data_IF_781320623135
#
_entry.id   IF_781320623135
#
_cell.length_a   1.000
_cell.length_b   1.000
_cell.length_c   1.000
_cell.angle_alpha   90.00
_cell.angle_beta   90.00
_cell.angle_gamma   90.00
#
_symmetry.space_group_name_H-M   'P 1'
#
loop_
_entity.id
_entity.type
_entity.pdbx_description
1 polymer ?
#
# COMPACT_ATOMS: atom_id res chain seq x y z
N UNK A 1 -2.80 -51.99 -23.21
CA UNK A 1 -3.83 -51.33 -22.85
C UNK A 1 -3.82 -51.13 -20.76
N UNK A 2 -4.18 -50.17 -20.10
CA UNK A 2 -3.36 -48.58 -21.19
C UNK A 2 -2.24 -48.25 -20.14
N UNK A 3 -1.66 -47.09 -20.55
CA UNK A 3 -0.42 -46.30 -20.06
C UNK A 3 -1.53 -45.71 -19.23
N UNK A 4 -0.67 -45.34 -17.96
CA UNK A 4 -1.70 -43.83 -16.92
C UNK A 4 -0.72 -42.89 -17.39
N UNK A 5 -1.52 -42.09 -18.17
CA UNK A 5 -1.00 -40.58 -18.65
C UNK A 5 -1.18 -39.86 -17.70
N UNK A 6 -0.25 -39.88 -16.33
CA UNK A 6 -0.20 -38.98 -15.28
C UNK A 6 -0.23 -37.49 -16.25
N UNK A 7 -1.68 -36.51 -16.29
CA UNK A 7 -1.44 -35.67 -16.90
C UNK A 7 -0.79 -34.41 -15.36
N UNK A 8 0.32 -33.77 -15.45
CA UNK A 8 0.99 -32.86 -14.90
C UNK A 8 0.65 -31.87 -15.89
N UNK A 9 -0.36 -31.51 -15.72
CA UNK A 9 -0.74 -29.93 -15.38
C UNK A 9 0.06 -28.84 -14.44
N UNK A 10 1.20 -28.87 -14.40
CA UNK A 10 1.86 -28.20 -13.88
C UNK A 10 1.36 -26.89 -14.46
N UNK A 11 0.12 -26.15 -13.55
CA UNK A 11 -0.17 -24.71 -13.92
C UNK A 11 0.67 -23.84 -14.59
N UNK A 12 0.50 -23.06 -15.57
CA UNK A 12 1.22 -22.45 -16.40
C UNK A 12 1.44 -21.14 -15.89
N UNK A 13 2.56 -20.97 -14.66
CA UNK A 13 2.57 -19.61 -14.10
C UNK A 13 2.79 -18.31 -14.79
N UNK A 14 2.08 -17.59 -14.95
CA UNK A 14 2.19 -16.32 -16.00
C UNK A 14 3.35 -15.41 -15.26
N UNK A 15 4.25 -15.22 -16.70
CA UNK A 15 5.28 -14.02 -16.61
C UNK A 15 4.90 -12.78 -16.52
N UNK A 16 5.77 -11.82 -15.72
CA UNK A 16 5.50 -10.78 -16.55
C UNK A 16 5.89 -10.25 -18.02
N UNK A 17 6.20 -10.64 -18.67
CA UNK A 17 6.30 -10.11 -19.75
C UNK A 17 4.95 -10.76 -20.76
N UNK A 18 4.30 -12.00 -20.31
CA UNK A 18 3.23 -12.44 -20.29
C UNK A 18 1.88 -11.43 -20.29
N UNK A 19 2.19 -11.17 -18.98
CA UNK A 19 1.03 -10.22 -18.37
C UNK A 19 0.46 -8.63 -19.22
N UNK A 20 2.01 -8.18 -19.25
CA UNK A 20 2.47 -6.99 -19.82
C UNK A 20 1.72 -6.99 -21.29
N UNK A 21 2.13 -8.37 -22.01
CA UNK A 21 1.24 -8.22 -23.27
C UNK A 21 0.24 -8.21 -23.90
N UNK A 22 -0.80 -8.83 -22.63
CA UNK A 22 -2.00 -9.25 -22.51
C UNK A 22 -3.10 -8.28 -21.89
N UNK A 23 -2.58 -7.49 -20.80
CA UNK A 23 -3.11 -6.40 -20.04
C UNK A 23 -3.55 -5.81 -20.16
N UNK A 24 -4.76 -5.43 -19.80
CA UNK A 24 -6.14 -4.26 -20.34
C UNK A 24 -5.89 -3.12 -19.92
N UNK A 25 -5.80 -1.93 -20.90
CA UNK A 25 -5.62 -0.35 -21.00
C UNK A 25 -6.10 -0.11 -19.34
N UNK A 26 -6.69 -0.72 -18.93
CA UNK A 26 -7.23 0.09 -18.07
C UNK A 26 -6.87 -0.44 -16.53
N UNK A 27 -5.72 -0.78 -16.69
CA UNK A 27 -4.99 -1.37 -15.56
C UNK A 27 -3.38 -0.39 -16.01
N UNK A 28 -3.61 0.43 -16.66
CA UNK A 28 -2.73 1.43 -16.83
C UNK A 28 -2.56 2.58 -15.90
N UNK A 29 -2.75 2.38 -15.06
CA UNK A 29 -2.91 3.39 -13.61
C UNK A 29 -1.59 3.42 -12.94
N UNK A 30 -1.29 4.77 -12.20
CA UNK A 30 0.18 4.74 -11.91
C UNK A 30 -0.68 4.83 -9.59
N UNK A 31 -1.02 3.65 -9.62
CA UNK A 31 -0.84 3.44 -8.59
C UNK A 31 0.19 2.97 -7.16
N UNK A 32 0.83 3.07 -6.44
CA UNK A 32 2.08 2.38 -5.80
C UNK A 32 1.61 2.32 -4.17
N UNK A 33 2.22 1.53 -3.60
CA UNK A 33 2.48 1.09 -1.75
C UNK A 33 3.30 0.62 -1.37
N UNK A 34 3.88 1.77 -0.69
CA UNK A 34 4.91 0.99 0.10
C UNK A 34 4.64 0.42 1.81
N UNK A 35 4.62 -0.45 2.57
CA UNK A 35 4.58 -1.45 3.39
C UNK A 35 5.15 -2.01 3.96
N UNK A 36 4.85 -1.83 5.39
CA UNK A 36 6.51 -2.32 6.70
C UNK A 36 6.14 -4.23 6.46
N UNK A 37 5.29 -5.05 5.94
CA UNK A 37 5.01 -6.30 6.37
C UNK A 37 5.39 -7.30 4.85
N UNK A 38 5.73 -8.12 4.88
CA UNK A 38 5.71 -9.03 4.21
C UNK A 38 4.37 -9.99 4.74
N UNK A 39 3.68 -11.03 4.43
CA UNK A 39 2.32 -10.97 4.67
C UNK A 39 2.33 -11.96 6.02
N UNK A 40 3.37 -12.13 7.13
CA UNK A 40 3.12 -13.17 7.53
C UNK A 40 4.04 -12.61 9.20
N UNK A 41 3.92 -11.20 9.21
CA UNK A 41 5.08 -10.01 9.78
C UNK A 41 3.62 -9.34 10.73
N UNK A 42 4.15 -9.24 12.04
CA UNK A 42 3.94 -7.80 13.38
C UNK A 42 4.39 -6.63 12.77
N UNK A 43 3.75 -5.49 12.80
CA UNK A 43 3.99 -4.45 12.88
C UNK A 43 4.18 -3.87 14.49
N UNK A 44 5.25 -2.89 14.65
CA UNK A 44 5.53 -2.53 16.17
C UNK A 44 5.92 -1.00 16.42
N UNK A 45 5.92 -0.62 17.43
CA UNK A 45 5.48 0.61 17.48
C UNK A 45 7.48 1.23 17.88
N UNK A 46 7.55 1.86 17.89
CA UNK A 46 9.40 2.60 17.96
C UNK A 46 9.12 3.68 19.54
N UNK A 47 9.39 2.97 20.79
CA UNK A 47 9.22 4.03 21.82
C UNK A 47 9.99 5.24 21.71
N UNK A 48 10.78 5.41 21.33
CA UNK A 48 11.33 6.80 21.07
C UNK A 48 12.29 7.42 19.71
N UNK A 49 11.12 8.16 18.68
CA UNK A 49 11.02 8.69 17.71
C UNK A 49 12.53 10.18 17.45
N UNK A 50 13.21 10.59 19.05
CA UNK A 50 14.07 11.53 19.11
C UNK A 50 15.34 11.12 18.97
N UNK A 51 15.50 9.28 18.52
CA UNK A 51 16.41 8.69 17.77
C UNK A 51 16.71 9.07 16.09
N UNK A 52 15.44 9.04 15.59
CA UNK A 52 15.42 9.31 14.02
C UNK A 52 15.49 11.23 14.15
N UNK A 53 16.70 11.55 13.26
CA UNK A 53 16.95 13.06 13.41
C UNK A 53 16.14 13.77 12.91
N UNK A 54 14.83 13.54 12.62
CA UNK A 54 13.96 14.49 12.14
C UNK A 54 14.04 15.79 12.49
N UNK A 55 13.63 16.47 11.67
CA UNK A 55 13.84 18.36 11.66
C UNK A 55 13.24 18.86 13.19
N UNK A 56 11.89 18.31 13.07
CA UNK A 56 11.17 18.41 14.57
C UNK A 56 9.98 17.16 14.44
N UNK A 57 10.29 16.73 15.13
CA UNK A 57 9.31 15.31 15.14
C UNK A 57 8.05 15.51 16.49
N UNK A 58 7.20 15.06 15.77
CA UNK A 58 6.10 15.01 16.51
C UNK A 58 6.03 13.72 17.73
N UNK A 59 5.99 14.30 19.26
CA UNK A 59 6.18 13.77 20.40
C UNK A 59 7.05 12.67 20.47
N UNK A 60 7.31 11.26 21.10
CA UNK A 60 8.16 10.32 21.17
C UNK A 60 8.12 9.24 20.98
N UNK A 61 6.41 8.42 20.34
CA UNK A 61 6.50 7.32 19.67
C UNK A 61 6.36 7.47 18.38
N UNK A 62 6.33 6.16 17.64
CA UNK A 62 6.08 6.46 16.19
C UNK A 62 6.17 4.92 15.53
N UNK A 63 5.11 4.37 14.49
CA UNK A 63 5.53 3.43 13.38
C UNK A 63 6.72 3.09 12.72
N UNK A 64 7.60 2.10 12.87
CA UNK A 64 8.60 2.07 12.71
C UNK A 64 8.61 2.15 11.25
N UNK A 65 7.77 2.06 10.37
CA UNK A 65 8.09 2.03 8.93
C UNK A 65 7.79 3.57 8.80
N UNK A 66 6.59 4.42 9.16
CA UNK A 66 6.75 5.92 8.89
C UNK A 66 8.37 6.51 9.35
N UNK A 67 8.37 6.31 10.65
CA UNK A 67 9.59 7.21 10.99
C UNK A 67 10.69 6.56 10.36
N UNK A 68 10.73 5.75 10.16
CA UNK A 68 12.03 5.13 9.20
C UNK A 68 11.83 5.57 7.86
N UNK A 69 11.09 5.49 6.73
CA UNK A 69 10.82 6.37 5.89
C UNK A 69 10.83 7.94 5.71
N UNK A 70 10.35 8.74 6.60
CA UNK A 70 10.99 9.97 7.29
C UNK A 70 12.04 10.29 7.31
N UNK A 71 13.08 9.23 8.02
CA UNK A 71 14.59 9.07 8.40
C UNK A 71 15.06 9.07 7.14
N UNK A 72 15.13 8.32 6.08
CA UNK A 72 15.43 8.15 4.83
C UNK A 72 15.57 9.26 3.70
N UNK A 73 14.21 10.16 4.15
CA UNK A 73 13.71 11.30 2.91
C UNK A 73 14.41 12.32 3.94
N UNK A 74 14.77 12.78 4.45
CA UNK A 74 15.29 13.85 5.13
C UNK A 74 16.51 13.64 5.29
N UNK A 75 17.50 12.15 5.71
CA UNK A 75 18.81 12.41 5.21
C UNK A 75 19.71 12.14 3.87
N UNK A 76 18.74 13.06 2.85
CA UNK A 76 19.08 12.44 1.87
C UNK A 76 18.57 13.73 0.83
N UNK A 77 19.47 14.57 0.95
CA UNK A 77 19.40 16.22 -0.54
C UNK A 77 19.58 15.22 -1.98
N UNK A 78 20.16 13.96 -1.84
CA UNK A 78 20.37 13.82 -3.26
C UNK A 78 19.25 12.45 -3.96
N UNK A 79 19.34 12.51 -4.99
CA UNK A 79 18.67 11.15 -6.03
C UNK A 79 18.87 9.65 -5.69
N UNK A 80 17.94 9.56 -4.55
CA UNK A 80 18.18 7.86 -3.94
C UNK A 80 16.74 7.07 -5.07
N UNK A 81 17.63 6.23 -5.43
CA UNK A 81 16.36 5.38 -6.17
C UNK A 81 15.65 4.17 -5.10
N UNK A 82 14.46 4.29 -6.28
CA UNK A 82 13.58 3.10 -5.23
C UNK A 82 14.50 1.95 -4.61
N UNK A 83 15.03 1.49 -5.40
CA UNK A 83 16.07 0.39 -4.73
C UNK A 83 16.82 0.61 -3.06
N UNK A 84 17.57 1.74 -3.08
CA UNK A 84 18.03 2.84 -2.25
C UNK A 84 17.58 2.55 -1.14
N UNK A 85 16.33 3.30 -1.07
CA UNK A 85 15.41 3.84 -0.39
C UNK A 85 14.78 2.35 0.21
N UNK A 86 14.38 1.53 -0.16
CA UNK A 86 13.85 0.45 0.17
C UNK A 86 15.12 -0.47 1.05
N UNK A 87 16.28 -0.56 0.51
CA UNK A 87 17.06 -1.49 1.12
C UNK A 87 18.03 -0.55 2.27
N UNK A 88 17.84 0.77 2.46
CA UNK A 88 18.09 1.32 3.85
C UNK A 88 16.73 1.46 4.85
N UNK A 89 15.55 1.57 4.66
CA UNK A 89 13.93 1.10 4.83
C UNK A 89 14.80 -0.26 5.56
N UNK A 90 15.00 -1.31 5.27
CA UNK A 90 15.39 -2.38 5.89
C UNK A 90 16.58 -2.69 6.45
N UNK A 91 17.76 -2.26 6.06
CA UNK A 91 18.60 -1.54 7.24
C UNK A 91 18.07 -1.26 8.51
N UNK A 92 17.80 -0.15 8.54
CA UNK A 92 17.20 0.46 9.92
C UNK A 92 16.40 -0.37 10.83
N UNK A 93 15.26 -1.18 9.67
CA UNK A 93 14.19 -1.76 10.53
C UNK A 93 15.03 -3.41 10.99
N UNK A 94 15.95 -3.74 10.46
CA UNK A 94 16.82 -5.12 10.71
C UNK A 94 17.40 -5.05 11.91
N UNK A 95 17.36 -6.31 12.62
CA UNK A 95 18.04 -6.61 13.62
C UNK A 95 16.94 -5.64 15.35
N UNK A 96 15.55 -4.66 14.80
CA UNK A 96 14.93 -4.79 15.57
C UNK A 96 13.64 -5.19 15.79
N UNK A 97 13.02 -5.20 14.35
CA UNK A 97 11.99 -5.27 13.42
C UNK A 97 12.07 -6.63 12.32
N UNK A 98 11.11 -7.70 12.36
CA UNK A 98 11.33 -8.32 11.06
C UNK A 98 10.71 -7.87 10.18
N UNK A 99 9.82 -7.10 10.27
CA UNK A 99 9.44 -6.52 8.90
C UNK A 99 10.57 -6.01 7.94
N UNK A 100 10.28 -7.00 6.82
CA UNK A 100 10.79 -6.35 4.96
C UNK A 100 9.86 -5.53 4.57
N UNK A 101 10.14 -4.16 4.06
CA UNK A 101 9.44 -3.25 3.34
C UNK A 101 9.15 -3.80 2.13
N UNK A 102 8.43 -3.65 1.82
CA UNK A 102 7.82 -3.83 0.30
C UNK A 102 7.15 -2.54 -0.53
N UNK A 103 7.54 -2.62 -1.49
CA UNK A 103 6.76 -1.69 -2.66
C UNK A 103 6.33 -2.49 -3.69
N UNK A 104 4.82 -1.85 -3.58
CA UNK A 104 3.58 -2.52 -4.77
C UNK A 104 3.26 -1.83 -5.64
N UNK A 105 3.12 -2.02 -6.53
CA UNK A 105 2.23 -1.07 -8.09
C UNK A 105 1.78 -2.07 -8.59
N UNK A 106 0.78 -1.43 -9.19
CA UNK A 106 -0.43 -1.08 -10.23
C UNK A 106 0.92 -2.32 -12.03
N UNK A 107 1.48 -0.95 -12.08
CA UNK A 107 2.47 -1.57 -13.16
C UNK A 107 3.86 -0.92 -12.99
N UNK A 108 4.39 -1.92 -13.14
CA UNK A 108 6.60 -2.72 -13.08
C UNK A 108 6.82 -0.84 -12.93
N UNK A 109 7.58 -0.58 -12.05
CA UNK A 109 8.16 0.55 -11.65
C UNK A 109 9.67 0.49 -12.17
N UNK A 110 10.52 1.36 -12.91
CA UNK A 110 11.73 0.94 -12.96
C UNK A 110 12.76 1.45 -11.58
N UNK A 111 13.00 0.49 -11.04
CA UNK A 111 13.53 0.53 -9.31
C UNK A 111 14.58 0.89 -9.26
N UNK A 112 15.45 1.62 -10.04
CA UNK A 112 16.48 2.23 -10.67
C UNK A 112 16.54 3.36 -10.70
N UNK A 113 15.49 4.08 -11.01
CA UNK A 113 14.84 5.61 -11.24
C UNK A 113 14.48 6.27 -10.00
N UNK A 114 14.93 7.84 -9.41
CA UNK A 114 14.83 8.37 -8.76
C UNK A 114 13.62 8.56 -8.03
N UNK A 115 13.55 7.93 -6.39
CA UNK A 115 12.48 7.62 -5.27
C UNK A 115 11.52 9.17 -6.06
N UNK A 116 10.06 8.92 -6.30
CA UNK A 116 9.21 10.36 -5.93
C UNK A 116 7.92 9.70 -4.82
N UNK A 117 7.59 10.55 -4.27
CA UNK A 117 6.17 10.25 -3.78
C UNK A 117 5.01 11.17 -4.48
N UNK A 118 5.76 12.50 -5.47
CA UNK A 118 4.77 13.25 -6.45
C UNK A 118 5.94 12.98 -7.55
N UNK A 119 5.46 12.49 -8.71
CA UNK A 119 6.67 12.25 -9.63
C UNK A 119 6.49 13.78 -10.38
N UNK A 120 7.31 13.87 -11.39
CA UNK A 120 6.82 15.28 -12.19
C UNK A 120 6.04 15.65 -13.44
N UNK A 121 5.26 14.62 -13.71
CA UNK A 121 4.53 14.67 -13.82
C UNK A 121 2.72 14.74 -13.20
N UNK A 122 2.97 14.91 -12.41
CA UNK A 122 1.58 15.07 -11.28
C UNK A 122 1.92 16.60 -11.24
N UNK A 123 1.02 17.36 -12.03
CA UNK A 123 1.01 18.38 -12.43
C UNK A 123 -0.27 19.21 -11.71
N UNK A 124 -1.17 18.30 -11.24
CA UNK A 124 -2.77 18.64 -10.79
C UNK A 124 -2.04 19.25 -9.65
N UNK A 125 -3.58 18.81 -8.72
CA UNK A 125 -4.09 19.09 -7.49
C UNK A 125 -3.47 18.24 -6.39
N UNK A 126 -2.47 18.28 -5.66
CA UNK A 126 -2.16 17.09 -4.91
C UNK A 126 -2.92 17.25 -3.09
N UNK A 127 -3.53 15.73 -2.87
CA UNK A 127 -4.82 15.83 -2.20
C UNK A 127 -3.83 14.58 -1.22
N UNK A 128 -4.28 14.50 -0.02
CA UNK A 128 -4.15 13.72 1.02
C UNK A 128 -5.31 13.18 2.21
N UNK A 129 -5.20 11.65 2.38
CA UNK A 129 -5.70 11.17 3.47
C UNK A 129 -4.97 10.47 4.46
N UNK A 130 -4.77 10.94 5.71
CA UNK A 130 -3.91 10.97 6.65
C UNK A 130 -4.56 9.98 7.83
N UNK A 131 -4.49 9.02 8.36
CA UNK A 131 -5.30 8.05 9.08
C UNK A 131 -4.06 7.32 10.13
N UNK A 132 -4.19 7.83 11.65
CA UNK A 132 -3.64 7.59 12.98
C UNK A 132 -4.42 7.54 13.82
N UNK A 133 -4.43 5.64 14.42
CA UNK A 133 -5.25 5.45 15.44
C UNK A 133 -4.93 4.74 16.56
N UNK A 134 -4.49 5.24 17.24
CA UNK A 134 -3.80 4.92 18.77
C UNK A 134 -4.84 4.37 20.06
N UNK A 135 -6.05 4.10 19.65
CA UNK A 135 -6.64 3.24 19.83
C UNK A 135 -7.24 3.37 21.44
N UNK A 136 -7.17 4.56 21.89
CA UNK A 136 -7.07 4.97 23.36
C UNK A 136 -8.50 4.39 24.25
N UNK A 137 -7.94 3.95 25.37
CA UNK A 137 -8.74 2.84 26.38
C UNK A 137 -8.66 1.34 26.03
N UNK A 138 -8.62 0.95 24.61
CA UNK A 138 -8.66 -0.31 24.46
C UNK A 138 -7.52 -1.68 24.91
N UNK A 139 -7.34 -2.15 25.84
CA UNK A 139 -6.37 -3.03 26.22
C UNK A 139 -6.45 -4.21 26.00
N UNK A 140 -5.79 -5.35 25.72
CA UNK A 140 -4.23 -4.38 25.26
C UNK A 140 -3.97 -4.20 23.50
N UNK A 141 -5.36 -3.50 22.86
CA UNK A 141 -4.85 -2.61 21.82
C UNK A 141 -4.32 -1.23 21.73
N UNK A 142 -4.24 -0.42 22.96
CA UNK A 142 -4.06 0.78 22.99
C UNK A 142 -2.38 0.64 21.67
N UNK A 143 -2.02 1.63 21.37
CA UNK A 143 -0.48 2.30 20.28
C UNK A 143 -0.70 3.52 20.95
N UNK A 144 0.64 3.96 21.04
CA UNK A 144 1.04 5.74 21.23
C UNK A 144 1.93 6.07 20.15
N UNK A 145 2.37 5.48 18.90
CA UNK A 145 2.80 6.82 17.87
C UNK A 145 2.11 6.83 16.46
N UNK A 146 1.20 6.30 15.99
CA UNK A 146 0.24 6.36 15.25
C UNK A 146 -0.54 8.08 14.91
N UNK A 147 -0.47 8.74 16.24
CA UNK A 147 -1.13 10.07 15.82
C UNK A 147 0.62 10.60 15.29
N UNK A 148 1.46 10.37 15.62
CA UNK A 148 3.00 11.33 15.59
C UNK A 148 3.05 11.13 13.82
N UNK A 149 3.04 10.09 13.92
CA UNK A 149 3.48 9.06 12.19
C UNK A 149 2.48 10.05 11.65
N UNK A 150 1.56 10.70 11.57
CA UNK A 150 0.43 11.34 10.86
C UNK A 150 0.51 12.51 10.74
N UNK A 151 1.03 13.23 12.27
CA UNK A 151 1.55 14.66 12.24
C UNK A 151 2.92 14.95 11.26
N UNK A 152 3.82 14.10 11.51
CA UNK A 152 5.01 13.84 10.94
C UNK A 152 5.44 13.85 9.80
N UNK A 153 4.05 12.94 9.09
CA UNK A 153 4.21 12.79 7.42
C UNK A 153 3.12 14.32 6.93
N UNK A 154 2.58 14.67 7.42
CA UNK A 154 1.88 15.45 7.34
C UNK A 154 2.58 16.90 6.76
N UNK A 155 3.55 16.95 8.25
CA UNK A 155 4.13 17.99 8.04
C UNK A 155 5.37 17.82 7.05
N UNK A 156 5.63 16.85 6.42
CA UNK A 156 6.82 16.68 5.19
C UNK A 156 5.79 16.62 3.99
N UNK A 157 4.76 15.96 3.71
CA UNK A 157 4.20 16.54 2.51
C UNK A 157 4.02 17.71 2.04
N UNK A 158 4.03 18.62 3.21
CA UNK A 158 3.51 19.76 2.80
C UNK A 158 4.98 20.58 2.85
N UNK A 159 5.81 20.55 3.48
CA UNK A 159 7.33 20.70 3.80
C UNK A 159 7.90 20.82 1.93
N UNK A 160 8.07 19.61 2.05
CA UNK A 160 8.64 19.13 0.64
C UNK A 160 8.11 19.00 -0.54
N UNK A 161 6.80 18.62 -0.66
CA UNK A 161 5.73 17.81 -1.82
C UNK A 161 4.43 19.33 -2.35
N UNK A 162 4.31 20.31 -1.33
CA UNK A 162 3.70 21.45 -1.43
C UNK A 162 2.21 21.18 -1.58
N UNK A 163 1.78 19.79 -1.11
CA UNK A 163 0.87 19.68 -0.41
C UNK A 163 -0.30 20.97 0.59
N UNK A 164 -1.27 21.64 -0.11
CA UNK A 164 -2.03 22.55 0.79
C UNK A 164 -2.59 21.98 1.80
N UNK A 165 -2.70 22.72 2.91
CA UNK A 165 -3.28 21.87 3.90
C UNK A 165 -5.07 21.90 3.94
N UNK A 166 -5.82 22.65 3.00
CA UNK A 166 -7.29 22.49 2.78
C UNK A 166 -7.18 20.98 1.56
N UNK A 167 -6.42 20.43 1.04
CA UNK A 167 -6.50 19.42 0.22
C UNK A 167 -5.75 18.14 1.45
N UNK A 168 -5.37 18.37 2.50
CA UNK A 168 -5.07 17.08 3.12
C UNK A 168 -6.54 16.46 4.43
N UNK A 169 -6.84 15.72 4.46
CA UNK A 169 -8.13 14.88 5.15
C UNK A 169 -7.21 14.38 6.86
N UNK A 170 -7.72 15.05 7.74
CA UNK A 170 -7.13 14.09 8.76
C UNK A 170 -7.77 13.75 9.79
N UNK A 171 -7.78 12.14 9.95
CA UNK A 171 -8.53 11.34 11.13
C UNK A 171 -7.82 10.62 12.00
N UNK A 172 -7.93 11.20 13.19
CA UNK A 172 -7.75 10.61 14.47
C UNK A 172 -8.40 10.56 15.85
N UNK A 173 -8.06 9.57 16.47
CA UNK A 173 -8.65 9.11 18.04
C UNK A 173 -8.01 10.24 19.15
N UNK A 174 -7.68 11.47 18.67
CA UNK A 174 -7.07 12.10 19.87
C UNK A 174 -8.41 13.03 20.68
N UNK A 175 -9.67 13.20 20.20
CA UNK A 175 -10.47 13.72 20.43
C UNK A 175 -10.99 15.86 19.74
N UNK A 176 -9.76 15.90 18.93
CA UNK A 176 -10.00 17.21 18.38
C UNK A 176 -9.99 16.66 17.18
N UNK A 177 -9.67 15.66 15.98
CA UNK A 177 -9.62 15.44 14.29
C UNK A 177 -10.80 14.69 14.70
N UNK A 178 -11.17 14.39 13.14
CA UNK A 178 -12.47 13.58 13.23
C UNK A 178 -11.82 11.96 13.12
N UNK A 179 -13.24 11.37 13.76
CA UNK A 179 -12.82 9.86 14.26
C UNK A 179 -12.61 8.93 13.34
N UNK A 180 -11.56 8.76 13.19
CA UNK A 180 -11.19 7.35 12.04
C UNK A 180 -12.38 5.88 12.08
N UNK A 181 -13.82 6.39 12.41
CA UNK A 181 -14.57 5.25 12.29
C UNK A 181 -14.48 4.17 10.93
N UNK A 182 -14.94 3.42 11.06
CA UNK A 182 -14.99 2.55 9.67
C UNK A 182 -16.09 3.94 8.32
N UNK A 183 -17.40 3.84 8.90
CA UNK A 183 -17.77 5.14 8.05
C UNK A 183 -17.04 6.78 7.33
N UNK A 184 -16.27 6.62 8.17
CA UNK A 184 -15.58 8.14 8.64
C UNK A 184 -14.15 8.02 7.11
N UNK A 185 -13.65 6.81 7.62
CA UNK A 185 -12.77 6.18 6.87
C UNK A 185 -12.92 6.01 5.61
N UNK A 186 -13.87 5.13 4.86
CA UNK A 186 -14.52 4.45 3.74
C UNK A 186 -15.28 6.30 3.34
N UNK A 187 -15.62 6.86 3.45
CA UNK A 187 -15.91 8.43 3.37
C UNK A 187 -15.12 9.07 2.72
N UNK A 188 -13.60 9.51 3.60
CA UNK A 188 -12.66 9.90 3.07
C UNK A 188 -12.04 9.08 2.11
N UNK A 189 -11.80 8.20 1.86
CA UNK A 189 -11.54 6.96 0.65
C UNK A 189 -11.94 7.66 -0.73
N UNK A 190 -13.49 7.46 -0.84
CA UNK A 190 -14.67 7.89 -1.87
C UNK A 190 -14.79 9.34 -2.03
N UNK A 191 -14.20 10.23 -0.86
CA UNK A 191 -14.35 11.66 -1.17
C UNK A 191 -12.97 11.97 -2.39
N UNK A 192 -11.79 11.36 -2.01
CA UNK A 192 -10.42 11.74 -2.62
C UNK A 192 -10.62 11.62 -3.73
N UNK A 193 -10.85 9.87 -3.98
CA UNK A 193 -10.89 9.81 -5.27
C UNK A 193 -12.22 10.65 -6.45
N UNK A 194 -13.46 10.68 -5.89
CA UNK A 194 -14.60 11.38 -6.38
C UNK A 194 -14.30 12.37 -6.61
N UNK A 195 -13.21 13.75 -5.96
CA UNK A 195 -12.25 14.90 -6.25
C UNK A 195 -10.73 14.60 -7.71
N UNK A 196 -10.89 13.61 -7.67
CA UNK A 196 -9.26 13.39 -8.73
C UNK A 196 -9.70 13.79 -9.64
N UNK A 197 -8.38 13.94 -10.24
CA UNK A 197 -8.91 14.64 -12.05
C UNK A 197 -7.18 14.09 -12.46
N UNK A 198 -7.43 14.38 -14.10
CA UNK A 198 -5.94 14.05 -14.71
C UNK A 198 -4.70 14.55 -14.14
N UNK A 199 -3.69 14.15 -13.89
CA UNK A 199 -2.57 14.97 -13.20
C UNK A 199 -2.05 15.25 -11.84
N UNK A 200 -3.59 14.95 -10.84
CA UNK A 200 -3.62 14.85 -9.53
C UNK A 200 -2.33 13.99 -8.99
N UNK A 201 -1.87 14.19 -7.52
CA UNK A 201 -1.33 13.10 -6.61
C UNK A 201 -2.35 13.04 -5.85
N UNK A 202 -2.57 11.68 -4.85
CA UNK A 202 -3.08 11.35 -4.26
C UNK A 202 -1.60 10.67 -3.08
N UNK A 203 -1.86 11.35 -2.03
CA UNK A 203 -1.08 10.56 -0.75
C UNK A 203 -2.08 9.63 0.15
N UNK A 204 -2.06 8.54 0.35
CA UNK A 204 -2.73 7.88 1.54
C UNK A 204 -1.79 7.79 2.30
N UNK A 205 -1.89 7.66 3.62
CA UNK A 205 -1.27 6.86 5.01
C UNK A 205 -2.30 6.88 6.16
N UNK A 206 -1.49 5.47 6.21
CA UNK A 206 -2.18 4.68 7.26
C UNK A 206 -1.30 4.62 8.18
N UNK A 207 -2.01 4.80 9.63
CA UNK A 207 -0.59 4.27 10.75
C UNK A 207 -1.93 3.79 11.77
N UNK A 208 -1.81 2.44 12.04
CA UNK A 208 -2.87 2.03 13.06
C UNK A 208 -2.89 0.00 12.84
N UNK A 209 -3.68 -0.30 13.80
CA UNK A 209 -3.84 -1.84 13.26
C UNK A 209 -4.32 -2.29 12.35
N UNK A 210 -3.54 -3.73 12.03
CA UNK A 210 -4.13 -4.09 10.58
C UNK A 210 -4.39 -5.76 11.34
N UNK A 211 -5.24 -6.41 10.24
CA UNK A 211 -5.39 -7.94 11.19
C UNK A 211 -5.78 -8.79 9.78
N UNK A 212 -6.09 -10.06 9.55
CA UNK A 212 -6.15 -10.78 8.63
C UNK A 212 -7.79 -11.52 9.10
N UNK A 213 -8.53 -11.63 8.42
CA UNK A 213 -9.62 -12.19 8.20
C UNK A 213 -9.92 -13.59 7.31
N UNK A 214 -11.18 -13.88 7.99
CA UNK A 214 -10.94 -15.31 6.71
C UNK A 214 -11.91 -14.54 5.26
N UNK A 215 -11.78 -15.16 4.62
CA UNK A 215 -11.77 -14.90 3.41
C UNK A 215 -13.25 -15.37 3.08
N UNK A 216 -14.29 -14.61 3.06
CA UNK A 216 -15.51 -15.30 2.65
C UNK A 216 -16.15 -15.69 1.22
N UNK A 217 -15.23 -15.45 0.11
CA UNK A 217 -15.07 -15.47 -0.97
C UNK A 217 -14.29 -16.59 -1.69
N UNK A 218 -14.09 -17.76 -1.49
CA UNK A 218 -13.32 -19.30 -2.40
C UNK A 218 -12.94 -18.56 -3.01
N UNK A 219 -11.52 -18.40 -3.59
CA UNK A 219 -10.69 -18.66 -3.61
C UNK A 219 -9.89 -17.12 -4.76
N UNK A 220 -10.08 -16.44 -4.27
CA UNK A 220 -8.66 -14.89 -4.63
C UNK A 220 -7.76 -15.05 -4.23
N UNK A 221 -7.58 -15.52 -2.67
CA UNK A 221 -5.96 -15.65 -1.82
C UNK A 221 -5.53 -16.93 -1.70
N UNK A 222 -4.53 -17.13 -2.13
CA UNK A 222 -3.91 -18.39 -1.89
C UNK A 222 -3.81 -19.22 -0.66
N UNK A 223 -3.70 -17.91 0.46
CA UNK A 223 -3.76 -18.38 1.96
C UNK A 223 -5.30 -18.97 2.61
N UNK A 224 -5.47 -18.21 1.80
CA UNK A 224 -7.60 -18.02 2.01
C UNK A 224 -7.70 -16.68 3.43
N UNK A 225 -7.16 -15.60 3.50
CA UNK A 225 -7.20 -14.57 4.51
C UNK A 225 -7.18 -13.34 3.83
N UNK A 226 -8.24 -12.29 3.90
CA UNK A 226 -8.14 -10.95 3.33
C UNK A 226 -7.33 -10.30 4.70
N UNK A 227 -6.30 -9.42 4.05
CA UNK A 227 -6.05 -8.40 4.84
C UNK A 227 -7.22 -7.16 5.13
N UNK A 228 -7.08 -6.65 6.24
CA UNK A 228 -7.83 -5.67 6.93
C UNK A 228 -7.34 -4.45 7.49
N UNK A 229 -7.99 -2.92 7.87
CA UNK A 229 -7.44 -2.06 8.97
C UNK A 229 -8.45 -2.41 9.85
N UNK A 230 -8.14 -1.72 10.99
CA UNK A 230 -8.90 -2.05 11.87
C UNK A 230 -9.43 -0.14 12.56
N UNK A 231 -10.38 0.14 12.24
CA UNK A 231 -11.18 1.68 12.26
C UNK A 231 -11.71 1.73 13.84
N UNK A 232 -11.23 2.71 14.42
CA UNK A 232 -11.29 2.94 15.58
C UNK A 232 -12.97 2.20 15.93
N UNK A 233 -13.62 1.86 15.59
CA UNK A 233 -15.33 1.39 16.09
C UNK A 233 -15.24 -0.13 15.27
N UNK A 234 -14.19 -0.32 15.21
CA UNK A 234 -14.20 -1.39 14.50
C UNK A 234 -14.98 -2.94 15.37
N UNK A 235 -15.44 -3.11 16.76
CA UNK A 235 -15.77 -3.66 17.62
C UNK A 235 -17.52 -3.88 17.44
N UNK A 236 -17.98 -2.73 16.59
CA UNK A 236 -19.19 -2.29 16.24
C UNK A 236 -19.77 -2.08 15.16
N UNK A 237 -18.51 -1.93 14.21
CA UNK A 237 -18.92 -1.52 12.62
C UNK A 237 -17.93 -2.68 11.69
N UNK A 238 -17.55 -3.55 12.54
CA UNK A 238 -16.11 -4.32 11.69
C UNK A 238 -14.53 -3.71 10.96
N UNK A 239 -14.21 -4.39 10.36
CA UNK A 239 -12.72 -4.09 9.89
C UNK A 239 -12.79 -3.48 8.81
N UNK A 240 -12.22 -2.94 7.57
CA UNK A 240 -11.90 -2.14 6.50
C UNK A 240 -11.20 -3.14 5.70
N UNK A 241 -11.61 -4.50 4.71
CA UNK A 241 -11.18 -5.51 4.18
C UNK A 241 -10.37 -4.58 3.01
N UNK A 242 -9.65 -5.13 2.53
CA UNK A 242 -8.99 -4.91 1.48
C UNK A 242 -9.88 -5.26 0.00
N UNK A 243 -10.57 -5.96 -0.50
CA UNK A 243 -11.36 -5.71 -1.37
C UNK A 243 -12.05 -4.50 -1.36
N UNK A 244 -12.71 -4.06 -0.39
CA UNK A 244 -13.52 -2.70 0.12
C UNK A 244 -12.40 -1.46 -0.58
N UNK A 245 -11.06 -1.78 -0.39
CA UNK A 245 -10.26 -0.77 -0.35
C UNK A 245 -10.02 -0.39 -2.00
N UNK A 246 -9.93 -1.74 -2.32
CA UNK A 246 -9.56 -2.12 -4.03
C UNK A 246 -10.15 -1.76 -4.89
N UNK A 247 -11.64 -1.87 -4.73
CA UNK A 247 -13.10 -1.35 -5.18
C UNK A 247 -13.05 0.25 -5.15
N UNK A 248 -12.68 0.77 -4.30
CA UNK A 248 -12.72 2.52 -3.86
C UNK A 248 -11.23 3.12 -4.52
N UNK A 249 -10.15 2.68 -4.00
CA UNK A 249 -9.16 3.37 -4.09
C UNK A 249 -8.43 3.26 -5.72
N UNK A 250 -8.70 1.45 -6.15
CA UNK A 250 -7.93 0.90 -7.40
C UNK A 250 -8.59 0.79 -8.48
N UNK A 251 -9.59 0.24 -8.49
CA UNK A 251 -10.89 0.32 -9.16
C UNK A 251 -11.84 1.76 -9.60
N UNK A 252 -11.49 2.42 -8.46
CA UNK A 252 -12.29 3.79 -8.47
C UNK A 252 -11.36 4.90 -9.09
N UNK A 253 -9.97 4.68 -8.71
CA UNK A 253 -9.22 6.03 -9.21
C UNK A 253 -9.45 6.08 -10.48
N UNK A 254 -9.27 7.58 -11.07
CA UNK A 254 -9.37 8.02 -12.71
C UNK A 254 -8.30 7.80 -13.19
N UNK A 255 -7.80 7.75 -14.06
CA UNK A 255 -6.74 7.41 -15.10
C UNK A 255 -6.22 9.15 -15.13
N UNK A 256 -4.97 8.95 -14.95
CA UNK A 256 -3.89 9.96 -14.97
C UNK A 256 -3.74 10.58 -13.64
N UNK A 257 -4.18 9.77 -12.69
CA UNK A 257 -3.86 10.08 -11.00
C UNK A 257 -2.52 9.56 -11.04
N UNK A 258 -1.57 10.07 -9.98
CA UNK A 258 -0.54 9.45 -9.25
C UNK A 258 -1.10 9.32 -7.66
N UNK A 259 -1.13 8.00 -7.54
CA UNK A 259 -1.45 7.64 -6.27
C UNK A 259 -0.61 6.38 -5.48
N UNK A 260 0.01 7.15 -3.88
CA UNK A 260 0.81 6.59 -3.29
C UNK A 260 0.49 6.35 -1.99
N UNK A 261 0.68 5.20 -1.50
CA UNK A 261 -0.11 5.01 -0.34
C UNK A 261 1.09 4.24 0.49
N UNK A 262 1.26 5.44 1.91
CA UNK A 262 2.04 4.73 2.88
C UNK A 262 1.87 3.78 3.98
N UNK A 263 1.30 2.48 4.21
CA UNK A 263 0.54 1.65 4.97
C UNK A 263 1.60 0.81 6.29
N UNK A 264 1.76 1.64 7.75
CA UNK A 264 2.02 1.08 8.48
C UNK A 264 1.56 0.45 9.40
N UNK A 265 1.17 -0.76 9.03
CA UNK A 265 0.00 -1.93 9.73
C UNK A 265 0.58 -3.40 9.55
N UNK A 266 0.50 -3.90 10.29
CA UNK A 266 0.41 -5.45 10.32
C UNK A 266 -0.17 -6.02 9.11
N UNK A 267 0.05 -6.71 8.39
CA UNK A 267 -0.66 -7.90 7.31
C UNK A 267 -1.30 -6.64 5.97
N UNK A 268 0.19 -5.90 5.64
CA UNK A 268 -0.52 -4.67 4.30
C UNK A 268 0.23 -4.99 2.96
N UNK A 269 0.54 -6.23 3.09
CA UNK A 269 1.23 -6.50 2.02
C UNK A 269 0.73 -5.95 0.44
N UNK A 270 -0.48 -6.75 0.58
CA UNK A 270 -1.75 -7.21 -0.05
C UNK A 270 -2.70 -6.41 -0.11
N UNK A 271 -2.85 -5.61 1.17
CA UNK A 271 -4.15 -4.39 1.48
C UNK A 271 -4.77 -3.72 0.19
N UNK A 272 -4.00 -3.57 -1.25
CA UNK A 272 -4.00 -2.94 -2.31
C UNK A 272 -4.73 -3.79 -3.76
N UNK A 273 -4.26 -5.35 -3.27
CA UNK A 273 -4.39 -6.18 -4.27
C UNK A 273 -3.56 -5.73 -5.73
N UNK A 274 -2.14 -5.08 -5.30
CA UNK A 274 -0.73 -4.90 -6.50
C UNK A 274 -0.24 -5.59 -7.02
N UNK A 275 -0.31 -6.01 -8.49
CA UNK A 275 -0.07 -7.24 -8.99
C UNK A 275 1.11 -7.32 -9.17
N UNK A 276 2.19 -6.05 -8.59
CA UNK A 276 4.01 -6.07 -8.97
C UNK A 276 3.88 -5.66 -7.52
N UNK A 277 5.32 -6.47 -7.37
CA UNK A 277 5.98 -6.37 -5.71
C UNK A 277 7.38 -6.14 -5.47
N UNK A 278 8.19 -5.84 -4.78
CA UNK A 278 9.49 -5.21 -4.92
C UNK A 278 9.83 -5.41 -3.14
N UNK A 279 10.85 -5.90 -2.92
CA UNK A 279 11.28 -6.31 -1.33
C UNK A 279 13.17 -5.79 -1.31
N UNK A 280 12.46 -4.91 -0.41
CA UNK A 280 13.80 -4.04 0.38
C UNK A 280 14.93 -5.23 0.62
N UNK A 281 15.05 -6.43 0.78
CA UNK A 281 16.31 -7.23 1.47
C UNK A 281 17.11 -7.67 0.58
N UNK A 282 16.95 -7.26 -0.48
CA UNK A 282 18.67 -7.26 -1.60
C UNK A 282 17.70 -8.47 -2.40
N UNK A 283 16.93 -9.43 -2.20
CA UNK A 283 16.82 -10.56 -3.33
C UNK A 283 16.23 -10.29 -4.42
N UNK A 284 15.95 -9.37 -4.39
CA UNK A 284 15.23 -8.62 -5.84
C UNK A 284 16.36 -7.73 -6.96
N UNK A 285 16.08 -7.38 -7.86
CA UNK A 285 17.02 -6.34 -8.80
C UNK A 285 15.80 -5.48 -9.38
N UNK A 286 14.51 -6.08 -10.11
CA UNK A 286 13.41 -5.08 -10.15
C UNK A 286 12.36 -5.62 -10.11
N UNK A 287 10.95 -5.26 -10.21
CA UNK A 287 9.76 -5.47 -9.80
C UNK A 287 9.43 -6.97 -10.47
N UNK A 288 9.04 -7.56 -10.04
CA UNK A 288 8.16 -9.09 -10.36
C UNK A 288 6.73 -9.27 -10.45
N UNK A 289 6.00 -9.88 -10.82
CA UNK A 289 4.60 -10.10 -10.77
C UNK A 289 4.48 -11.07 -9.45
N UNK A 290 3.82 -10.46 -8.97
CA UNK A 290 3.11 -11.26 -6.92
C UNK A 290 3.35 -12.69 -7.91
N UNK A 291 4.24 -13.67 -7.38
CA UNK A 291 3.64 -15.36 -7.80
C UNK A 291 2.60 -15.76 -6.66
N UNK A 292 1.88 -15.28 -6.15
CA UNK A 292 0.52 -15.45 -5.03
C UNK A 292 -0.70 -14.96 -5.75
N UNK A 293 -0.28 -14.12 -6.43
CA UNK A 293 -1.50 -13.52 -7.49
C UNK A 293 -1.95 -14.37 -7.72
N UNK A 294 -3.60 -14.34 -7.30
CA UNK A 294 -4.44 -14.97 -9.16
C UNK A 294 -4.58 -13.61 -10.13
N UNK A 295 -4.06 -13.77 -11.18
CA UNK A 295 -4.05 -13.33 -12.32
C UNK A 295 -5.61 -13.11 -12.99
N UNK A 296 -6.28 -14.32 -12.90
CA UNK A 296 -7.18 -14.12 -13.83
C UNK A 296 -8.51 -13.65 -13.11
N UNK A 297 -8.57 -13.88 -11.42
CA UNK A 297 -9.49 -13.23 -10.45
C UNK A 297 -9.04 -11.97 -10.56
N UNK A 298 -7.80 -11.14 -10.36
CA UNK A 298 -7.61 -10.15 -10.53
C UNK A 298 -8.46 -8.65 -11.87
N UNK A 299 -8.08 -9.51 -13.13
CA UNK A 299 -8.36 -9.06 -14.04
C UNK A 299 -10.03 -9.11 -14.29
N UNK A 300 -10.94 -10.54 -13.80
CA UNK A 300 -12.08 -9.88 -13.58
C UNK A 300 -12.52 -8.91 -12.46
N UNK A 301 -12.46 -8.88 -11.54
CA UNK A 301 -12.44 -7.99 -10.09
C UNK A 301 -12.34 -6.46 -10.34
N UNK A 302 -11.37 -6.34 -11.82
CA UNK A 302 -10.82 -4.95 -12.20
C UNK A 302 -11.67 -4.60 -13.33
N UNK A 303 -11.69 -5.01 -14.20
CA UNK A 303 -11.93 -5.23 -15.82
C UNK A 303 -13.32 -5.57 -16.14
N UNK A 304 -13.82 -6.80 -15.72
CA UNK A 304 -14.89 -7.90 -16.21
C UNK A 304 -14.52 -8.28 -17.35
N UNK A 305 -13.39 -8.01 -17.97
CA UNK A 305 -12.87 -8.42 -19.21
C UNK A 305 -12.16 -10.20 -19.17
N UNK A 306 -12.32 -11.08 -18.04
CA UNK A 306 -11.60 -12.02 -18.49
C UNK A 306 -11.34 -12.54 -19.50
N UNK A 307 -12.57 -12.74 -20.16
CA UNK A 307 -13.21 -13.53 -21.37
C UNK A 307 -11.92 -12.66 -22.54
N UNK A 308 -11.99 -11.54 -22.68
CA UNK A 308 -10.94 -10.80 -23.72
C UNK A 308 -9.54 -11.34 -23.47
N UNK A 309 -9.23 -11.09 -22.23
CA UNK A 309 -8.00 -11.78 -21.48
C UNK A 309 -7.61 -13.14 -22.08
N UNK A 310 -8.51 -14.10 -21.58
CA UNK A 310 -7.91 -15.33 -22.17
C UNK A 310 -7.92 -15.20 -23.58
N UNK A 311 -8.61 -14.83 -24.34
CA UNK A 311 -8.76 -14.67 -25.78
C UNK A 311 -7.30 -14.47 -26.15
N UNK A 312 -6.72 -12.88 -25.81
CA UNK A 312 -5.73 -12.21 -25.87
C UNK A 312 -4.26 -13.24 -25.43
N UNK A 313 -4.11 -14.11 -24.28
CA UNK A 313 -3.58 -14.93 -23.68
C UNK A 313 -2.91 -16.05 -25.10
N UNK A 314 -4.31 -16.58 -25.74
CA UNK A 314 -4.18 -18.13 -26.61
C UNK A 314 -3.75 -17.28 -27.94
N UNK A 315 -4.38 -16.10 -28.15
CA UNK A 315 -3.58 -15.43 -29.28
C UNK A 315 -2.15 -15.30 -29.53
N UNK A 316 -1.28 -14.74 -28.01
CA UNK A 316 -0.06 -14.48 -28.66
C UNK A 316 0.67 -16.25 -28.30
N UNK A 317 0.30 -17.38 -27.55
CA UNK A 317 0.36 -18.37 -27.82
C UNK A 317 1.35 -18.30 -26.44
N UNK A 318 1.01 -18.23 -25.38
CA UNK A 318 0.60 -18.32 -23.82
C UNK A 318 -0.47 -19.27 -23.44
#
# INVERSE_FOLDING_TARGET
>A
MGGDDDNNNEGHTMTKEEFEATKPDELRKDIRMISGCADHQTSADVSNVSSFQLPDPAGRAGGALTSTLLKVLYADEQKTDFTEVMERLRGHLKGRYSQIPQLSSMNPIDVETKFDLVPDSATGTRRAVMIGINYIGDNPGELSGCHNDVLNMKKYIMDVHGFEEDNIVVLMDDGEHTEPTHDNIMNAYKKVIADAEDGDAIFLHYSGHGTKLRDDDFGEEKDGYDEALCPRDFASAGMIRDDDLYDILVKGCPDGVHMVSLMDCCHSGSIMDLPYIFKGDGSQTEMILDPDMNIDAFIEQITGKLVEFIKAKMAAGF
#
